data_IF_272342980272
#
_entry.id   IF_272342980272
#
_cell.length_a   1.000
_cell.length_b   1.000
_cell.length_c   1.000
_cell.angle_alpha   90.00
_cell.angle_beta   90.00
_cell.angle_gamma   90.00
#
_symmetry.space_group_name_H-M   'P 1'
#
loop_
_entity.id
_entity.type
_entity.pdbx_description
1 polymer ?
#
# COMPACT_ATOMS: atom_id res chain seq x y z
N UNK A 1 17.05 -21.12 -3.08
CA UNK A 1 15.48 -21.63 -3.28
C UNK A 1 15.53 -20.38 -0.97
N UNK A 2 14.24 -19.84 -2.07
CA UNK A 2 14.04 -18.78 -0.01
C UNK A 2 13.67 -19.39 0.58
N UNK A 3 14.19 -20.00 1.70
CA UNK A 3 13.53 -20.96 2.94
C UNK A 3 12.45 -20.19 3.85
N UNK A 4 11.32 -21.07 3.73
CA UNK A 4 10.20 -20.14 4.36
C UNK A 4 10.60 -19.71 5.55
N UNK A 5 9.81 -18.39 6.36
CA UNK A 5 9.98 -17.69 7.82
C UNK A 5 8.94 -18.68 8.51
N UNK A 6 9.35 -19.83 9.11
CA UNK A 6 8.30 -20.55 9.52
C UNK A 6 7.54 -19.59 11.02
N UNK A 7 8.60 -18.63 11.70
CA UNK A 7 7.91 -17.76 12.50
C UNK A 7 6.59 -16.84 12.50
N UNK A 8 7.29 -15.90 11.28
CA UNK A 8 6.10 -15.43 9.92
C UNK A 8 5.18 -16.15 9.94
N UNK A 9 5.12 -17.38 9.05
CA UNK A 9 4.05 -17.79 8.89
C UNK A 9 3.18 -18.27 9.91
N UNK A 10 3.99 -18.66 11.10
CA UNK A 10 2.97 -19.16 12.23
C UNK A 10 2.08 -18.08 12.39
N UNK A 11 2.89 -16.70 12.82
CA UNK A 11 2.03 -15.09 13.55
C UNK A 11 1.06 -15.29 12.18
N UNK A 12 1.30 -14.69 11.49
CA UNK A 12 0.41 -14.49 9.83
C UNK A 12 -0.44 -14.83 9.06
N UNK A 13 -0.60 -16.43 9.50
CA UNK A 13 -1.71 -17.39 9.53
C UNK A 13 -1.75 -18.31 9.96
N UNK A 14 -1.13 -19.04 10.83
CA UNK A 14 -1.77 -19.81 11.41
C UNK A 14 -2.11 -19.60 12.84
N UNK A 15 -1.46 -18.89 13.16
CA UNK A 15 -2.28 -17.86 14.59
C UNK A 15 -3.58 -17.52 14.65
N UNK A 16 -3.91 -15.98 13.70
CA UNK A 16 -5.53 -16.02 13.10
C UNK A 16 -6.04 -16.87 13.12
N UNK A 17 -5.76 -18.28 12.65
CA UNK A 17 -6.53 -19.36 12.26
C UNK A 17 -7.10 -20.20 13.85
N UNK A 18 -5.80 -20.01 14.66
CA UNK A 18 -6.39 -20.52 16.01
C UNK A 18 -7.03 -19.78 16.83
N UNK A 19 -7.34 -18.30 16.59
CA UNK A 19 -8.30 -17.24 17.31
C UNK A 19 -9.21 -17.59 16.89
N UNK A 20 -9.44 -17.85 15.69
CA UNK A 20 -10.93 -18.16 15.32
C UNK A 20 -11.67 -19.25 15.84
N UNK A 21 -10.51 -20.50 15.72
CA UNK A 21 -10.92 -21.74 15.95
C UNK A 21 -11.54 -21.45 17.68
N UNK A 22 -10.67 -20.69 18.23
CA UNK A 22 -11.15 -20.81 19.99
C UNK A 22 -12.23 -20.35 19.94
N UNK A 23 -12.63 -18.68 19.17
CA UNK A 23 -13.71 -18.03 19.36
C UNK A 23 -15.18 -18.67 18.93
N UNK A 24 -14.81 -19.69 17.60
CA UNK A 24 -15.88 -20.78 17.92
C UNK A 24 -16.29 -21.76 19.08
N UNK A 25 -14.98 -22.31 19.58
CA UNK A 25 -15.36 -22.83 20.72
C UNK A 25 -15.93 -22.06 21.68
N UNK A 26 -15.19 -20.84 22.17
CA UNK A 26 -15.97 -19.93 22.88
C UNK A 26 -17.33 -19.72 23.13
N UNK A 27 -17.45 -19.22 21.66
CA UNK A 27 -19.47 -18.86 21.21
C UNK A 27 -20.39 -20.23 21.74
N UNK A 28 -20.02 -20.98 21.75
CA UNK A 28 -20.65 -22.60 22.44
C UNK A 28 -20.70 -22.63 23.82
N UNK A 29 -19.72 -21.81 24.40
CA UNK A 29 -20.08 -21.43 25.89
C UNK A 29 -20.90 -20.24 26.34
N UNK A 30 -20.76 -19.36 25.78
CA UNK A 30 -21.44 -17.82 25.85
C UNK A 30 -21.56 -17.28 24.90
N UNK A 31 -22.41 -16.18 24.76
CA UNK A 31 -22.79 -15.44 23.43
C UNK A 31 -21.77 -14.44 23.60
N UNK A 32 -21.07 -14.26 21.83
CA UNK A 32 -20.42 -13.01 22.21
C UNK A 32 -21.14 -11.43 21.66
N UNK A 33 -20.89 -11.20 22.41
CA UNK A 33 -21.75 -9.38 23.08
C UNK A 33 -20.87 -7.94 22.83
N UNK A 34 -21.41 -7.05 22.99
CA UNK A 34 -20.46 -5.91 23.08
C UNK A 34 -19.16 -5.67 23.81
N UNK A 35 -19.26 -6.77 24.86
CA UNK A 35 -18.08 -6.72 25.45
C UNK A 35 -16.77 -7.64 25.16
N UNK A 36 -16.97 -8.86 24.14
CA UNK A 36 -15.76 -8.98 23.60
C UNK A 36 -15.40 -8.53 22.39
N UNK A 37 -17.02 -7.84 21.45
CA UNK A 37 -16.41 -6.78 20.08
C UNK A 37 -15.38 -5.59 20.84
N UNK A 38 -16.26 -5.09 22.25
CA UNK A 38 -14.55 -4.09 22.66
C UNK A 38 -13.78 -4.36 22.79
N UNK A 39 -13.62 -5.39 23.29
CA UNK A 39 -12.42 -6.43 23.62
C UNK A 39 -11.27 -6.40 22.26
N UNK A 40 -11.67 -6.27 20.95
CA UNK A 40 -11.43 -6.58 19.98
C UNK A 40 -10.81 -4.87 19.30
N UNK A 41 -11.94 -4.06 19.23
CA UNK A 41 -11.73 -3.29 19.21
C UNK A 41 -10.73 -2.28 19.95
N UNK A 42 -10.26 -1.97 21.70
CA UNK A 42 -9.32 -2.31 22.30
C UNK A 42 -8.19 -2.79 21.77
N UNK A 43 -7.98 -4.31 21.18
CA UNK A 43 -6.76 -4.71 20.54
C UNK A 43 -6.37 -4.47 19.39
N UNK A 44 -7.70 -4.13 18.35
CA UNK A 44 -7.14 -3.02 17.20
C UNK A 44 -6.09 -1.99 17.37
N UNK A 45 -7.07 -0.90 17.78
CA UNK A 45 -6.65 0.45 18.04
C UNK A 45 -5.70 0.39 18.70
N UNK A 46 -5.26 -0.03 19.72
CA UNK A 46 -4.35 -0.22 20.86
C UNK A 46 -2.64 -0.38 19.64
N UNK A 47 -3.13 -1.60 19.43
CA UNK A 47 -1.92 -1.83 18.72
C UNK A 47 -1.71 -0.87 16.63
N UNK A 48 -2.93 -0.73 16.70
CA UNK A 48 -2.95 0.60 15.85
C UNK A 48 -1.97 1.77 16.02
N UNK A 49 -2.45 2.45 17.46
CA UNK A 49 -1.97 3.50 17.94
C UNK A 49 -0.31 2.87 18.20
N UNK A 50 0.17 1.67 18.37
CA UNK A 50 1.60 1.75 19.60
C UNK A 50 2.43 1.56 18.01
N UNK A 51 2.16 0.96 16.63
CA UNK A 51 3.02 0.84 15.67
C UNK A 51 3.37 2.55 15.15
N UNK A 52 1.71 3.29 14.64
CA UNK A 52 1.98 4.49 14.58
C UNK A 52 2.98 5.35 15.20
N UNK A 53 2.41 5.70 16.61
CA UNK A 53 3.32 6.84 17.41
C UNK A 53 4.37 5.98 17.43
N UNK A 54 5.00 4.77 18.17
CA UNK A 54 5.97 4.29 18.20
C UNK A 54 7.06 3.38 16.76
N UNK A 55 6.78 2.23 16.60
CA UNK A 55 7.71 1.88 15.21
C UNK A 55 7.85 2.84 14.28
N UNK A 56 6.53 3.69 14.09
CA UNK A 56 6.99 4.22 12.67
C UNK A 56 7.60 5.65 13.07
N UNK A 57 6.53 6.54 14.10
CA UNK A 57 6.97 8.11 14.26
C UNK A 57 7.96 8.14 14.97
N UNK A 58 8.25 7.07 16.13
CA UNK A 58 8.80 7.31 16.91
C UNK A 58 10.57 7.27 16.93
N UNK A 59 10.82 5.42 16.42
CA UNK A 59 11.85 4.87 16.34
C UNK A 59 12.32 5.11 14.64
N UNK A 60 11.47 5.22 13.90
CA UNK A 60 11.78 4.79 12.21
C UNK A 60 12.35 6.22 11.54
N UNK A 61 11.25 6.91 12.28
CA UNK A 61 11.69 8.26 11.60
C UNK A 61 11.62 9.60 12.45
N UNK A 62 11.86 9.40 13.75
CA UNK A 62 12.42 10.13 14.42
C UNK A 62 11.88 11.95 14.90
N UNK A 63 9.96 11.72 14.41
CA UNK A 63 10.10 12.96 14.18
C UNK A 63 8.94 13.56 14.90
N UNK A 64 9.56 13.31 16.25
CA UNK A 64 9.39 13.56 17.38
C UNK A 64 10.10 12.85 19.16
N UNK A 65 10.32 13.33 20.17
CA UNK A 65 11.13 12.79 21.10
C UNK A 65 9.91 12.54 22.29
N UNK A 66 10.39 11.86 23.15
CA UNK A 66 9.56 11.69 24.41
C UNK A 66 10.67 11.02 25.61
N UNK A 67 9.58 10.95 27.06
CA UNK A 67 10.33 10.34 28.29
C UNK A 67 10.89 8.46 28.30
N UNK A 68 11.40 8.15 28.88
CA UNK A 68 11.89 6.96 28.75
C UNK A 68 10.47 6.08 29.52
N UNK A 69 9.46 6.65 30.22
CA UNK A 69 8.59 5.85 30.57
C UNK A 69 7.68 5.80 29.41
N UNK A 70 7.19 6.66 28.55
CA UNK A 70 6.46 6.49 27.67
C UNK A 70 7.18 5.80 26.15
N UNK A 71 8.47 6.09 26.27
CA UNK A 71 9.27 4.55 25.44
C UNK A 71 9.50 3.01 25.77
N UNK A 72 9.39 2.81 27.19
CA UNK A 72 8.92 1.72 27.63
C UNK A 72 7.43 1.24 26.83
N UNK A 73 6.13 1.97 27.44
CA UNK A 73 5.09 1.89 27.38
C UNK A 73 4.95 1.31 25.99
N UNK A 74 5.34 1.83 24.65
CA UNK A 74 5.62 1.73 23.60
C UNK A 74 6.48 0.97 23.02
N UNK A 75 7.61 0.39 23.59
CA UNK A 75 7.91 -0.92 23.62
C UNK A 75 7.08 -2.18 23.87
N UNK A 76 6.48 -2.46 24.86
CA UNK A 76 6.07 -2.68 25.04
C UNK A 76 4.57 -3.50 24.61
N UNK A 77 3.79 -2.38 24.39
CA UNK A 77 3.01 -2.28 23.48
C UNK A 77 2.87 -3.03 21.95
N UNK A 78 4.01 -2.31 21.01
CA UNK A 78 4.49 -2.81 20.10
C UNK A 78 5.10 -4.11 20.21
N UNK A 79 5.64 -4.79 20.74
CA UNK A 79 5.91 -6.11 21.01
C UNK A 79 4.72 -7.16 21.04
N UNK A 80 3.61 -6.54 21.64
CA UNK A 80 2.63 -7.00 21.67
C UNK A 80 2.07 -7.22 20.01
N UNK A 81 2.43 -6.78 19.17
CA UNK A 81 1.92 -6.36 18.01
C UNK A 81 2.05 -7.62 17.07
N UNK A 82 2.89 -8.50 17.20
CA UNK A 82 3.82 -9.32 16.84
C UNK A 82 4.19 -9.10 15.48
N UNK A 83 4.99 -7.57 15.00
CA UNK A 83 5.88 -7.27 14.14
C UNK A 83 6.91 -6.90 13.98
N UNK A 84 7.85 -7.86 14.77
CA UNK A 84 8.87 -8.11 15.22
C UNK A 84 9.45 -7.25 15.98
N UNK A 85 10.70 -6.65 16.65
CA UNK A 85 11.63 -6.34 17.38
C UNK A 85 11.59 -4.59 16.92
N UNK A 86 11.22 -3.46 17.35
CA UNK A 86 11.77 -2.25 16.93
C UNK A 86 12.83 -2.15 16.06
N UNK A 87 13.94 -2.21 16.41
CA UNK A 87 15.32 -2.45 15.77
C UNK A 87 15.26 -2.95 14.28
N UNK A 88 14.69 -4.25 13.96
CA UNK A 88 14.72 -4.98 12.70
C UNK A 88 13.28 -4.31 12.24
N UNK A 89 12.38 -3.65 12.90
CA UNK A 89 11.25 -3.10 12.34
C UNK A 89 11.70 -1.67 11.35
N UNK A 90 12.11 -0.97 12.02
CA UNK A 90 13.17 0.17 11.78
C UNK A 90 13.78 0.12 10.83
N UNK A 91 14.79 -0.94 10.72
CA UNK A 91 15.67 -1.46 9.89
C UNK A 91 14.95 -1.43 8.42
N UNK A 92 14.09 -2.19 8.22
CA UNK A 92 13.36 -2.71 7.16
C UNK A 92 12.49 -1.48 6.75
N UNK A 93 12.06 -0.85 7.70
CA UNK A 93 11.44 0.73 6.79
C UNK A 93 12.18 1.70 6.33
N UNK A 94 13.55 2.06 7.25
CA UNK A 94 14.53 2.87 6.77
C UNK A 94 15.01 2.37 5.11
N UNK A 95 15.14 1.07 5.44
CA UNK A 95 15.44 0.39 3.86
C UNK A 95 14.14 0.04 2.54
N UNK A 96 13.00 0.39 2.90
CA UNK A 96 11.76 0.82 2.10
C UNK A 96 12.02 1.99 1.84
N UNK A 97 12.26 2.89 2.56
CA UNK A 97 12.50 4.63 2.29
C UNK A 97 13.40 4.97 1.37
N UNK A 98 14.23 4.02 1.73
CA UNK A 98 15.45 4.39 0.85
C UNK A 98 15.88 3.92 -0.66
N UNK A 99 14.81 2.59 -1.11
CA UNK A 99 15.10 1.96 -1.90
C UNK A 99 13.51 1.93 -2.67
N UNK A 100 12.70 2.74 -1.53
CA UNK A 100 11.34 2.49 -2.40
C UNK A 100 11.37 2.17 -3.77
N UNK A 101 10.13 1.42 -4.35
CA UNK A 101 10.10 1.14 -6.03
C UNK A 101 11.14 0.77 -6.71
N UNK A 102 12.70 0.08 -5.68
CA UNK A 102 13.40 -0.42 -6.30
C UNK A 102 13.94 -1.84 -6.05
N UNK A 103 14.98 -2.61 -6.67
CA UNK A 103 14.93 -3.93 -6.14
C UNK A 103 15.24 -4.05 -4.91
N UNK A 104 16.17 -3.65 -4.32
CA UNK A 104 16.56 -3.72 -2.72
C UNK A 104 15.57 -3.25 -1.60
N UNK A 105 14.16 -2.55 -2.30
CA UNK A 105 12.99 -2.50 -1.31
C UNK A 105 12.73 -3.83 -0.91
N UNK A 106 12.65 -4.15 0.60
CA UNK A 106 11.82 -5.42 0.93
C UNK A 106 10.64 -5.38 0.18
N UNK A 107 9.52 -4.59 0.35
CA UNK A 107 8.11 -4.95 -0.28
C UNK A 107 7.92 -4.35 -1.31
N UNK A 108 8.56 -4.13 -2.29
CA UNK A 108 8.42 -3.54 -3.57
C UNK A 108 7.23 -4.23 -3.86
N UNK A 109 5.54 -3.57 -4.60
CA UNK A 109 5.15 -4.38 -5.29
C UNK A 109 5.64 -4.30 -6.64
N UNK A 110 6.36 -3.60 -7.23
CA UNK A 110 6.95 -4.00 -8.17
C UNK A 110 8.06 -5.07 -8.26
N UNK A 111 8.43 -5.63 -7.46
CA UNK A 111 9.02 -6.63 -7.66
C UNK A 111 8.96 -8.00 -8.77
N UNK A 112 7.35 -8.02 -9.22
CA UNK A 112 7.10 -9.42 -10.25
C UNK A 112 6.17 -8.10 -10.92
N UNK A 113 6.21 -8.74 -12.15
CA UNK A 113 5.68 -8.17 -13.13
C UNK A 113 3.94 -8.39 -13.34
N UNK A 114 3.62 -9.23 -12.42
CA UNK A 114 2.28 -9.97 -12.23
C UNK A 114 1.84 -8.98 -11.02
N UNK A 115 1.17 -8.39 -10.97
CA UNK A 115 0.26 -7.42 -10.00
C UNK A 115 -0.21 -8.19 -8.71
N UNK A 116 -0.95 -8.81 -9.19
CA UNK A 116 -1.46 -9.66 -7.95
C UNK A 116 -0.29 -10.12 -7.16
N UNK A 117 0.77 -10.74 -7.40
CA UNK A 117 2.00 -11.87 -7.29
C UNK A 117 3.04 -10.12 -5.99
N UNK A 118 2.60 -9.18 -7.13
CA UNK A 118 3.26 -7.93 -6.39
C UNK A 118 2.72 -7.57 -5.22
N UNK A 119 1.34 -7.31 -4.95
CA UNK A 119 0.56 -7.47 -4.14
C UNK A 119 0.24 -8.43 -3.20
N UNK A 120 0.51 -9.88 -3.20
CA UNK A 120 0.62 -10.20 -1.94
C UNK A 120 2.10 -10.51 -1.83
N UNK A 121 2.71 -10.49 -2.30
CA UNK A 121 4.60 -9.87 -2.32
C UNK A 121 4.72 -8.88 -1.13
N UNK A 122 4.04 -7.53 -1.33
CA UNK A 122 4.22 -6.56 -0.55
C UNK A 122 3.24 -6.67 0.62
N UNK A 123 2.69 -7.39 0.77
CA UNK A 123 1.33 -7.70 1.58
C UNK A 123 1.74 -8.15 2.93
N UNK A 124 1.88 -9.92 2.41
CA UNK A 124 2.47 -10.41 3.63
C UNK A 124 3.70 -11.45 3.04
N UNK A 125 4.12 -11.50 1.91
CA UNK A 125 4.66 -12.86 1.32
C UNK A 125 6.32 -12.23 1.82
N UNK A 126 6.57 -11.25 1.66
CA UNK A 126 8.18 -10.46 1.83
C UNK A 126 8.46 -11.21 3.39
N UNK A 127 7.64 -11.29 3.93
CA UNK A 127 7.59 -11.78 5.71
C UNK A 127 8.32 -12.92 5.32
N UNK A 128 7.06 -13.80 4.91
CA UNK A 128 7.16 -15.12 4.51
C UNK A 128 8.45 -16.15 4.15
N UNK A 129 8.88 -15.52 3.05
CA UNK A 129 9.25 -16.16 1.82
C UNK A 129 10.52 -14.98 1.95
N UNK A 130 10.75 -14.10 2.05
CA UNK A 130 11.53 -12.83 1.71
C UNK A 130 13.12 -12.69 2.55
N UNK A 131 12.32 -13.48 4.15
CA UNK A 131 13.30 -13.39 5.28
C UNK A 131 13.59 -11.99 5.96
N UNK A 132 12.48 -12.28 6.71
CA UNK A 132 12.00 -10.55 7.54
C UNK A 132 13.09 -10.13 8.84
N UNK A 133 13.96 -11.87 8.87
CA UNK A 133 15.19 -11.03 9.90
C UNK A 133 16.74 -11.15 8.85
N UNK A 134 16.13 -9.81 8.06
CA UNK A 134 17.41 -9.35 7.82
C UNK A 134 18.43 -8.69 8.54
N UNK A 135 20.13 -8.95 8.53
CA UNK A 135 20.90 -7.76 9.45
C UNK A 135 20.30 -6.55 9.80
N UNK A 136 20.42 -6.12 10.75
CA UNK A 136 19.82 -4.50 11.36
C UNK A 136 21.05 -3.71 10.32
N UNK A 137 20.17 -3.01 9.48
CA UNK A 137 20.95 -2.04 8.49
C UNK A 137 22.03 -0.91 9.33
N UNK A 138 23.16 -0.71 9.13
CA UNK A 138 24.21 0.01 10.19
C UNK A 138 23.82 1.40 10.31
N UNK A 139 22.51 2.30 9.49
CA UNK A 139 22.01 3.45 9.80
C UNK A 139 21.00 3.49 11.20
N UNK A 140 19.73 2.47 10.98
CA UNK A 140 19.26 2.43 12.15
C UNK A 140 20.08 1.66 13.07
N UNK A 141 21.52 0.90 13.42
CA UNK A 141 22.53 0.93 14.63
C UNK A 141 23.07 1.96 14.78
N UNK A 142 23.54 3.09 14.33
CA UNK A 142 23.67 4.37 14.37
C UNK A 142 23.26 5.21 15.25
N UNK A 143 21.66 5.14 14.53
CA UNK A 143 20.40 6.17 15.45
C UNK A 143 20.21 5.10 16.62
N UNK A 144 19.76 3.94 16.59
CA UNK A 144 18.86 3.72 17.58
C UNK A 144 19.99 2.19 18.41
N UNK A 145 20.75 1.89 18.04
CA UNK A 145 21.36 0.57 18.48
C UNK A 145 22.06 1.12 19.87
N UNK A 146 22.42 2.43 20.35
CA UNK A 146 22.70 2.59 21.82
C UNK A 146 21.77 2.57 22.95
N UNK A 147 20.59 2.48 22.33
CA UNK A 147 18.99 2.24 23.05
C UNK A 147 19.66 0.67 24.29
N UNK A 148 19.61 0.63 25.53
CA UNK A 148 19.56 -0.33 26.32
C UNK A 148 18.07 -0.90 26.04
N UNK A 149 17.20 0.12 26.14
CA UNK A 149 16.01 -0.45 25.72
C UNK A 149 15.81 -1.12 24.78
N UNK A 150 16.05 -0.84 23.93
CA UNK A 150 15.58 -1.80 22.73
C UNK A 150 16.77 -2.70 22.34
N UNK A 151 17.53 -2.58 22.90
CA UNK A 151 18.56 -4.13 22.89
C UNK A 151 18.12 -5.07 23.71
N UNK A 152 18.05 -4.88 24.56
CA UNK A 152 16.80 -5.90 25.60
C UNK A 152 15.77 -6.06 25.26
N UNK A 153 14.80 -5.21 24.24
CA UNK A 153 13.50 -5.34 23.98
C UNK A 153 13.93 -6.75 22.42
N UNK A 154 15.03 -6.51 21.84
CA UNK A 154 15.37 -7.19 20.46
C UNK A 154 15.61 -8.45 21.02
N UNK A 155 16.78 -8.74 22.27
CA UNK A 155 17.48 -10.08 22.63
C UNK A 155 16.08 -10.99 23.76
N UNK A 156 14.59 -10.17 24.19
CA UNK A 156 13.61 -10.83 25.25
C UNK A 156 12.76 -10.58 24.10
N UNK A 157 12.72 -10.30 23.02
CA UNK A 157 11.36 -10.05 21.96
C UNK A 157 10.15 -10.96 22.15
N UNK A 158 10.73 -12.04 21.93
CA UNK A 158 9.27 -13.26 22.28
C UNK A 158 8.61 -13.33 23.56
N UNK A 159 9.82 -13.50 24.94
CA UNK A 159 9.48 -13.53 26.35
C UNK A 159 8.12 -12.29 26.22
N UNK A 160 8.46 -11.10 25.72
CA UNK A 160 7.71 -9.93 25.91
C UNK A 160 6.51 -9.93 25.19
N UNK A 161 6.78 -10.65 23.99
CA UNK A 161 5.92 -10.73 23.15
C UNK A 161 4.48 -11.63 23.51
N UNK A 162 5.08 -12.51 23.74
CA UNK A 162 4.11 -13.45 24.67
C UNK A 162 3.40 -13.39 25.95
N UNK A 163 4.21 -12.49 26.57
CA UNK A 163 3.58 -11.95 27.91
C UNK A 163 2.71 -10.50 27.36
N UNK A 164 2.76 -10.15 26.54
CA UNK A 164 1.69 -8.99 26.56
C UNK A 164 0.45 -9.61 25.12
N UNK A 165 0.83 -10.92 24.82
CA UNK A 165 -0.28 -10.97 24.18
C UNK A 165 -1.22 -11.93 25.27
N UNK A 166 -1.07 -12.70 26.48
CA UNK A 166 -1.41 -13.25 27.04
C UNK A 166 -2.24 -12.58 28.33
N UNK A 167 -0.77 -12.03 29.25
CA UNK A 167 -1.33 -11.32 30.44
C UNK A 167 -1.83 -10.52 30.30
N UNK A 168 -1.65 -9.07 30.12
CA UNK A 168 -2.15 -7.60 30.01
C UNK A 168 -3.84 -8.18 29.50
N UNK A 169 -3.74 -8.75 28.67
CA UNK A 169 -5.31 -8.97 27.69
C UNK A 169 -6.47 -9.70 28.76
N UNK A 170 -5.85 -10.77 29.21
CA UNK A 170 -6.44 -11.67 30.27
C UNK A 170 -6.58 -10.68 31.09
N UNK A 171 -5.98 -10.23 32.07
CA UNK A 171 -6.56 -8.94 32.99
C UNK A 171 -6.92 -8.26 33.04
N UNK A 172 -6.93 -7.75 31.91
CA UNK A 172 -7.63 -6.20 30.98
C UNK A 172 -9.51 -6.94 31.58
N UNK A 173 -9.46 -8.41 30.74
CA UNK A 173 -10.80 -8.95 30.42
C UNK A 173 -11.06 -9.19 32.29
N UNK A 174 -10.42 -9.58 32.56
CA UNK A 174 -10.54 -10.04 34.20
C UNK A 174 -11.13 -9.00 34.86
N UNK A 175 -10.11 -8.07 34.62
CA UNK A 175 -11.22 -6.16 35.72
C UNK A 175 -12.02 -5.82 35.32
N UNK A 176 -12.46 -6.51 34.32
CA UNK A 176 -14.16 -5.71 33.24
C UNK A 176 -14.89 -6.29 34.02
N UNK A 177 -14.94 -7.60 34.06
CA UNK A 177 -16.06 -8.90 34.06
C UNK A 177 -15.65 -9.55 35.02
N UNK A 178 -14.66 -9.50 35.83
CA UNK A 178 -14.89 -10.25 37.23
C UNK A 178 -14.80 -11.71 37.03
N UNK A 179 -15.04 -12.58 36.53
CA UNK A 179 -14.66 -13.88 35.78
C UNK A 179 -13.33 -14.34 35.31
N UNK A 180 -13.08 -16.12 35.24
CA UNK A 180 -12.21 -16.21 34.38
C UNK A 180 -13.08 -16.81 33.12
N UNK A 181 -14.15 -16.57 32.77
CA UNK A 181 -14.21 -16.80 31.18
C UNK A 181 -14.40 -14.82 30.91
N UNK A 182 -14.70 -14.07 31.10
CA UNK A 182 -14.14 -12.77 31.20
C UNK A 182 -12.26 -12.45 31.01
N UNK A 183 -11.61 -13.28 31.50
CA UNK A 183 -10.23 -13.63 31.35
C UNK A 183 -10.27 -13.81 30.34
N UNK A 184 -10.60 -15.19 30.08
CA UNK A 184 -10.28 -15.90 28.72
C UNK A 184 -10.78 -15.06 27.35
N UNK A 185 -11.89 -14.24 27.49
CA UNK A 185 -11.96 -13.13 26.38
C UNK A 185 -11.51 -12.14 26.22
N UNK A 186 -10.93 -11.84 27.18
CA UNK A 186 -9.78 -10.50 27.09
C UNK A 186 -8.41 -11.58 26.51
N UNK A 187 -7.70 -12.40 27.04
CA UNK A 187 -6.79 -12.37 26.01
C UNK A 187 -7.70 -13.06 24.39
N UNK A 188 -8.75 -13.87 24.10
CA UNK A 188 -8.86 -13.71 22.54
C UNK A 188 -9.54 -13.13 21.82
N UNK A 189 -10.14 -12.43 22.07
CA UNK A 189 -10.86 -10.86 21.90
C UNK A 189 -9.94 -10.16 20.87
N UNK A 190 -8.36 -9.62 22.39
CA UNK A 190 -8.04 -8.75 22.05
C UNK A 190 -7.04 -9.46 21.22
N UNK A 191 -6.54 -10.70 21.34
CA UNK A 191 -5.58 -11.23 20.51
C UNK A 191 -6.57 -11.33 18.84
N UNK A 192 -7.31 -11.57 18.63
CA UNK A 192 -8.18 -10.74 17.90
C UNK A 192 -8.30 -9.67 16.81
N UNK A 193 -8.73 -8.98 17.64
CA UNK A 193 -8.13 -7.73 17.13
C UNK A 193 -6.74 -6.43 17.29
N UNK A 194 -5.49 -7.75 17.29
CA UNK A 194 -4.45 -7.74 17.18
C UNK A 194 -4.05 -8.15 15.71
N UNK A 195 -4.70 -9.12 15.50
CA UNK A 195 -4.16 -10.19 13.90
C UNK A 195 -4.97 -9.28 12.82
N UNK A 196 -5.76 -8.62 13.37
CA UNK A 196 -6.82 -7.94 12.33
C UNK A 196 -5.85 -6.69 12.02
N UNK A 197 -5.42 -6.21 13.18
CA UNK A 197 -4.58 -4.90 12.95
C UNK A 197 -3.48 -5.32 11.99
N UNK A 198 -2.56 -5.65 12.39
CA UNK A 198 -1.47 -6.53 11.51
C UNK A 198 -1.91 -6.71 10.12
N UNK A 199 -2.90 -7.42 9.62
CA UNK A 199 -3.43 -6.85 8.31
C UNK A 199 -3.04 -5.72 7.47
N UNK A 200 -4.40 -4.76 8.76
CA UNK A 200 -4.55 -3.44 8.24
C UNK A 200 -3.29 -2.55 8.40
N UNK A 201 -2.12 -3.06 8.84
CA UNK A 201 -1.13 -2.48 8.99
C UNK A 201 -0.01 -3.12 7.32
N UNK A 202 -0.58 -3.71 7.19
CA UNK A 202 0.26 -4.66 5.92
C UNK A 202 -0.20 -3.49 4.55
N UNK A 203 -1.71 -3.76 5.06
CA UNK A 203 -2.41 -2.71 3.33
C UNK A 203 -1.71 -0.98 3.50
N UNK A 204 -0.90 -0.91 4.69
CA UNK A 204 -0.14 0.28 3.73
C UNK A 204 1.31 -0.09 3.30
N UNK A 205 1.70 -1.22 3.06
CA UNK A 205 2.68 -1.68 1.81
C UNK A 205 1.95 -2.06 0.93
N UNK A 206 0.78 -2.64 0.79
CA UNK A 206 0.38 -2.96 -0.49
C UNK A 206 -0.89 -2.08 -0.75
N UNK A 207 -1.67 -1.89 0.07
CA UNK A 207 -3.06 -0.76 -1.12
C UNK A 207 -2.36 0.22 -0.97
N UNK A 208 -1.53 1.23 -0.56
CA UNK A 208 -1.55 2.19 -0.37
C UNK A 208 -0.32 2.79 -1.62
N UNK A 209 0.12 1.30 -1.65
CA UNK A 209 1.65 1.25 -3.27
C UNK A 209 0.66 0.86 -4.49
N UNK A 210 -0.63 0.40 -4.20
CA UNK A 210 -1.27 0.08 -5.78
C UNK A 210 -2.33 0.77 -5.66
N UNK A 211 -2.89 1.88 -5.15
CA UNK A 211 -4.41 2.64 -5.23
C UNK A 211 -3.88 4.19 -4.28
N UNK A 212 -4.34 5.08 -4.25
CA UNK A 212 -4.43 6.32 -3.98
C UNK A 212 -4.28 7.83 -4.91
N UNK A 213 -4.75 9.17 -3.69
CA UNK A 213 -3.71 10.07 -5.06
C UNK A 213 -2.15 10.44 -4.66
N UNK A 214 -1.74 11.00 -5.78
CA UNK A 214 -0.43 11.40 -5.63
C UNK A 214 -0.28 12.83 -6.03
N UNK A 215 0.05 13.55 -4.57
CA UNK A 215 0.15 14.90 -4.85
C UNK A 215 1.33 15.19 -4.63
N UNK A 216 2.58 14.21 -3.69
CA UNK A 216 3.50 15.21 -3.18
C UNK A 216 4.97 13.93 -3.28
N UNK A 217 4.37 12.72 -3.37
CA UNK A 217 5.84 11.66 -4.01
C UNK A 217 5.49 11.28 -5.58
N UNK A 218 6.28 10.69 -6.37
CA UNK A 218 6.31 10.77 -7.60
C UNK A 218 6.27 8.93 -7.58
N UNK A 219 6.66 8.13 -6.29
CA UNK A 219 6.57 7.01 -6.44
C UNK A 219 5.43 6.33 -6.67
N UNK A 220 4.72 5.29 -6.09
CA UNK A 220 3.87 4.09 -5.97
C UNK A 220 3.19 4.54 -4.71
N UNK A 221 3.79 5.07 -3.86
CA UNK A 221 2.84 5.69 -2.72
C UNK A 221 1.56 6.20 -2.90
N UNK A 222 0.29 6.03 -2.46
CA UNK A 222 -0.65 7.21 -2.22
C UNK A 222 -1.36 7.40 -1.04
N UNK A 223 -2.34 8.35 -1.54
CA UNK A 223 -3.03 9.04 -0.09
C UNK A 223 -4.34 8.20 -0.47
N UNK A 224 -4.74 7.62 0.47
CA UNK A 224 -6.42 6.67 0.66
C UNK A 224 -7.14 7.34 1.37
N UNK A 225 -8.01 8.11 1.45
CA UNK A 225 -8.86 9.13 2.07
C UNK A 225 -10.07 7.66 2.98
N UNK A 226 -10.47 6.84 2.13
CA UNK A 226 -11.26 6.23 3.13
C UNK A 226 -10.71 5.00 3.65
N UNK A 227 -9.67 4.92 3.79
CA UNK A 227 -8.98 4.40 4.73
C UNK A 227 -8.38 4.75 6.17
N UNK A 228 -9.01 5.61 6.17
CA UNK A 228 -8.33 6.60 7.45
C UNK A 228 -8.62 6.06 8.98
N UNK A 229 -10.08 5.65 8.56
CA UNK A 229 -10.76 4.68 10.45
C UNK A 229 -9.80 3.82 10.20
N UNK A 230 -9.45 2.67 9.25
CA UNK A 230 -8.82 1.52 9.63
C UNK A 230 -7.24 1.83 9.74
N UNK A 231 -6.36 2.57 9.48
CA UNK A 231 -5.04 3.03 9.66
C UNK A 231 -4.68 4.15 10.39
N UNK A 232 -5.70 4.83 10.95
CA UNK A 232 -5.44 6.39 11.72
C UNK A 232 -4.52 7.46 11.96
N UNK A 233 -4.05 7.61 10.21
CA UNK A 233 -3.50 8.50 9.76
C UNK A 233 -2.11 7.53 8.83
N UNK A 234 -1.79 6.41 9.09
CA UNK A 234 -1.13 5.93 8.02
C UNK A 234 -1.26 5.83 6.44
N UNK A 235 -2.55 6.02 6.03
CA UNK A 235 -3.62 5.97 4.97
C UNK A 235 -3.03 7.30 3.90
N UNK A 236 -2.33 8.51 4.25
CA UNK A 236 -1.96 9.28 4.04
C UNK A 236 -0.51 9.62 3.55
N UNK A 237 -0.23 8.28 3.18
CA UNK A 237 1.22 7.32 2.61
C UNK A 237 1.89 8.08 1.63
N UNK A 238 1.43 9.16 1.02
CA UNK A 238 1.92 10.09 -0.32
C UNK A 238 2.55 10.65 0.44
N UNK A 239 1.82 11.70 1.22
CA UNK A 239 2.48 12.75 2.09
C UNK A 239 3.72 12.26 3.05
N UNK A 240 3.32 11.34 3.62
CA UNK A 240 4.74 10.28 4.06
C UNK A 240 5.54 10.23 3.53
N UNK A 241 5.70 9.79 2.28
CA UNK A 241 7.12 9.38 1.70
C UNK A 241 7.67 11.05 0.95
N UNK A 242 7.09 12.10 0.92
CA UNK A 242 8.10 12.94 0.86
C UNK A 242 8.04 13.93 1.69
N UNK A 243 7.55 13.20 3.10
CA UNK A 243 8.10 13.98 4.16
C UNK A 243 8.32 13.37 5.20
N UNK A 244 9.01 12.50 5.56
CA UNK A 244 9.14 11.37 6.28
C UNK A 244 9.27 11.33 7.21
N UNK A 245 10.27 12.44 7.84
CA UNK A 245 10.25 13.13 9.31
C UNK A 245 9.27 14.03 9.55
N UNK A 246 8.33 14.18 8.78
CA UNK A 246 7.27 14.76 9.85
C UNK A 246 6.26 14.34 10.54
N UNK A 247 6.26 14.47 11.71
CA UNK A 247 4.95 13.91 12.99
C UNK A 247 3.39 13.73 12.54
N UNK A 248 3.39 14.36 11.04
CA UNK A 248 2.10 14.33 10.57
C UNK A 248 2.07 13.73 9.34
N UNK A 249 1.10 12.41 9.06
CA UNK A 249 0.87 12.29 7.71
C UNK A 249 -0.12 12.80 7.06
N UNK A 250 -0.66 13.17 8.00
CA UNK A 250 -2.27 14.07 7.51
C UNK A 250 -1.49 15.55 7.30
N UNK A 251 -1.14 16.18 5.95
CA UNK A 251 -0.77 17.81 5.77
C UNK A 251 -1.65 18.63 6.49
N UNK A 252 -3.14 18.32 6.61
CA UNK A 252 -4.19 18.90 6.73
C UNK A 252 -4.65 19.00 8.13
N UNK A 253 -4.89 20.04 8.85
CA UNK A 253 -5.54 19.78 10.05
C UNK A 253 -6.76 18.75 10.16
N UNK A 254 -7.68 18.57 9.35
CA UNK A 254 -9.04 17.90 9.12
C UNK A 254 -8.68 16.69 8.94
N UNK A 255 -7.39 16.32 7.85
CA UNK A 255 -6.94 15.18 8.00
C UNK A 255 -6.90 13.85 8.93
N UNK A 256 -8.43 13.21 8.89
CA UNK A 256 -8.05 12.38 9.99
C UNK A 256 -6.73 11.37 10.06
N UNK A 257 -6.29 11.31 10.95
CA UNK A 257 -4.30 11.17 11.26
C UNK A 257 -4.53 11.16 12.92
N UNK A 258 -5.26 10.01 13.94
CA UNK A 258 -5.31 10.09 14.99
C UNK A 258 -3.78 10.35 15.54
N UNK A 259 -2.67 9.85 14.84
CA UNK A 259 -0.98 9.46 15.35
C UNK A 259 -1.12 10.80 15.57
N UNK A 260 -1.02 11.86 15.17
CA UNK A 260 -0.47 12.81 14.73
C UNK A 260 -1.87 13.59 16.03
N UNK A 261 -2.60 13.42 16.18
CA UNK A 261 -3.61 14.50 17.46
C UNK A 261 -2.73 13.42 18.79
N UNK A 262 -2.80 12.30 18.93
CA UNK A 262 -2.10 11.90 20.40
C UNK A 262 -0.40 12.32 20.47
N UNK A 263 0.16 12.47 19.47
CA UNK A 263 1.61 13.01 19.85
C UNK A 263 1.57 14.50 19.88
N UNK A 264 0.67 15.02 19.52
CA UNK A 264 0.36 16.61 19.34
C UNK A 264 -0.16 16.51 21.03
N UNK A 265 -1.28 16.32 21.52
CA UNK A 265 -1.65 15.94 22.71
C UNK A 265 -0.90 15.59 24.20
N UNK A 266 0.35 14.69 23.56
CA UNK A 266 0.98 14.56 24.45
C UNK A 266 1.87 15.34 24.59
N UNK A 267 2.35 16.53 23.65
CA UNK A 267 2.98 17.38 23.59
C UNK A 267 2.72 18.85 24.64
N UNK A 268 1.09 19.05 24.64
CA UNK A 268 1.08 19.31 25.50
C UNK A 268 0.80 19.18 26.91
N UNK A 269 0.77 17.86 27.34
CA UNK A 269 1.56 17.77 28.78
C UNK A 269 2.96 17.47 29.14
N UNK A 270 3.53 17.40 27.98
CA UNK A 270 4.96 17.53 28.28
C UNK A 270 5.60 16.13 28.01
N UNK A 271 4.80 15.05 27.17
CA UNK A 271 5.18 13.93 27.12
C UNK A 271 5.95 13.73 25.73
N UNK A 272 5.72 14.58 25.04
CA UNK A 272 6.41 14.91 23.72
C UNK A 272 6.87 15.72 23.34
N UNK A 273 8.08 16.26 22.62
CA UNK A 273 8.96 17.64 22.46
C UNK A 273 9.50 17.52 21.01
N UNK A 274 10.23 18.81 20.51
CA UNK A 274 10.88 18.26 19.28
C UNK A 274 10.10 17.85 18.23
N UNK A 275 8.52 17.99 17.83
CA UNK A 275 8.14 17.67 16.75
C UNK A 275 8.19 18.50 15.53
N UNK A 276 8.97 17.34 14.30
CA UNK A 276 9.35 17.66 13.25
C UNK A 276 7.91 18.44 12.73
N UNK A 277 7.96 19.19 11.84
CA UNK A 277 7.08 19.75 10.63
C UNK A 277 7.67 20.71 9.49
N UNK A 278 7.74 19.60 8.50
CA UNK A 278 7.51 20.18 7.54
C UNK A 278 6.95 21.66 7.06
N UNK A 279 7.73 23.12 6.80
CA UNK A 279 7.19 24.05 6.54
C UNK A 279 6.29 23.81 5.44
N UNK A 280 5.14 24.98 5.49
CA UNK A 280 4.39 25.11 4.05
C UNK A 280 4.72 25.87 2.91
N UNK A 281 5.69 25.94 2.87
CA UNK A 281 6.30 26.28 1.25
C UNK A 281 7.42 25.25 0.48
N UNK A 282 7.75 24.53 1.39
CA UNK A 282 8.57 22.94 1.08
C UNK A 282 7.33 21.99 0.54
N UNK A 283 5.93 22.25 1.32
CA UNK A 283 5.06 21.80 1.11
C UNK A 283 4.14 21.58 -0.48
N UNK A 284 4.58 22.78 -0.69
CA UNK A 284 3.54 23.92 -1.89
C UNK A 284 4.70 23.30 -2.59
N UNK A 285 5.72 23.38 -3.26
CA UNK A 285 7.16 23.55 -3.92
C UNK A 285 7.01 22.15 -4.39
N UNK A 286 6.72 21.08 -3.20
CA UNK A 286 6.81 19.73 -3.65
C UNK A 286 5.72 19.04 -4.56
N UNK A 287 4.49 20.20 -3.85
CA UNK A 287 3.05 19.45 -4.57
C UNK A 287 3.55 19.94 -6.03
N UNK A 288 3.68 21.39 -6.63
CA UNK A 288 4.09 22.07 -7.81
C UNK A 288 5.20 21.38 -8.70
N UNK A 289 6.62 20.50 -8.00
CA UNK A 289 7.37 19.38 -8.84
C UNK A 289 6.40 18.32 -9.57
N UNK A 290 5.92 17.62 -8.44
CA UNK A 290 4.64 16.44 -8.49
C UNK A 290 4.07 16.59 -9.49
N UNK A 291 3.37 17.52 -9.88
CA UNK A 291 1.97 17.60 -10.96
C UNK A 291 2.52 18.09 -11.53
N UNK A 292 4.04 19.03 -11.94
CA UNK A 292 4.56 18.89 -13.54
C UNK A 292 5.14 17.77 -13.79
N UNK A 293 6.02 16.63 -13.21
CA UNK A 293 6.28 15.34 -13.57
C UNK A 293 5.48 14.36 -14.39
N UNK A 294 4.06 14.68 -13.31
CA UNK A 294 2.64 13.98 -14.16
C UNK A 294 2.03 14.33 -14.81
N UNK A 295 2.03 15.94 -15.07
CA UNK A 295 2.16 16.05 -16.28
C UNK A 295 2.74 16.13 -17.38
N UNK A 296 4.36 16.08 -17.30
CA UNK A 296 5.24 15.60 -18.23
C UNK A 296 4.82 14.15 -18.78
N UNK A 297 4.40 13.17 -17.89
CA UNK A 297 4.52 11.92 -17.58
C UNK A 297 3.18 11.60 -18.96
N UNK A 298 2.28 12.47 -18.57
CA UNK A 298 1.12 11.84 -19.62
C UNK A 298 1.11 12.59 -20.60
N UNK A 299 1.84 13.93 -21.23
CA UNK A 299 2.38 14.52 -22.50
C UNK A 299 2.85 12.90 -23.21
N UNK A 300 4.11 12.77 -22.32
CA UNK A 300 4.68 11.62 -23.25
C UNK A 300 3.47 10.17 -23.42
N UNK A 301 2.64 9.66 -22.37
CA UNK A 301 2.18 8.78 -23.09
C UNK A 301 1.04 9.16 -24.39
N UNK A 302 0.48 10.14 -23.58
CA UNK A 302 -0.26 10.67 -25.26
C UNK A 302 0.45 10.91 -26.18
N UNK A 303 1.91 11.34 -26.31
CA UNK A 303 2.66 11.12 -27.69
C UNK A 303 2.78 9.78 -28.54
N UNK A 304 2.99 8.94 -27.24
CA UNK A 304 2.90 7.58 -27.56
C UNK A 304 2.04 6.74 -28.24
N UNK A 305 0.76 7.12 -27.51
CA UNK A 305 -0.98 6.90 -28.27
C UNK A 305 -0.69 7.21 -29.57
N UNK A 306 -0.24 7.98 -30.06
CA UNK A 306 -0.71 9.39 -31.06
C UNK A 306 0.43 8.66 -32.15
N UNK A 307 1.76 8.24 -32.03
CA UNK A 307 2.79 6.97 -32.71
C UNK A 307 2.08 5.88 -33.02
N UNK A 308 1.65 5.57 -32.01
CA UNK A 308 1.10 4.15 -32.19
C UNK A 308 -0.72 4.23 -33.58
N UNK A 309 -1.63 5.23 -33.21
CA UNK A 309 -2.33 5.52 -33.75
C UNK A 309 -1.85 5.83 -35.26
N UNK A 310 -0.82 6.31 -35.55
CA UNK A 310 -0.53 7.12 -36.95
C UNK A 310 0.18 5.57 -37.43
N UNK A 311 1.01 4.94 -36.51
CA UNK A 311 1.39 3.35 -37.22
C UNK A 311 0.47 2.54 -37.86
N UNK A 312 -0.40 2.52 -36.93
CA UNK A 312 -1.72 1.64 -37.71
C UNK A 312 -2.34 1.92 -38.24
N UNK A 313 -2.53 3.40 -38.94
CA UNK A 313 -2.84 3.90 -39.70
C UNK A 313 -2.32 3.93 -41.34
N UNK A 314 -1.14 3.91 -41.24
CA UNK A 314 -0.46 3.77 -42.29
C UNK A 314 -0.17 2.51 -42.89
N UNK A 315 -0.53 0.91 -41.68
CA UNK A 315 -0.24 -0.11 -42.13
C UNK A 315 -1.78 -0.64 -42.69
N UNK A 316 -2.95 0.08 -42.07
CA UNK A 316 -4.38 -0.05 -42.84
C UNK A 316 -4.05 0.22 -44.31
N UNK A 317 -3.70 1.81 -44.26
CA UNK A 317 -3.47 2.17 -45.43
C UNK A 317 -3.11 1.45 -46.50
N UNK A 318 -1.44 0.81 -46.15
CA UNK A 318 -0.90 0.29 -47.43
C UNK A 318 -1.63 -1.22 -47.83
N UNK A 319 -2.21 -1.57 -46.97
CA UNK A 319 -3.17 -2.92 -46.85
C UNK A 319 -4.62 -2.45 -47.64
N UNK A 320 -5.20 -1.54 -47.91
CA UNK A 320 -6.27 -0.85 -48.52
C UNK A 320 -5.68 -0.74 -50.03
N UNK A 321 -4.60 -0.46 -50.09
CA UNK A 321 -3.80 -0.39 -51.43
C UNK A 321 -3.48 -1.50 -52.26
N UNK A 322 -2.77 -2.79 -51.37
CA UNK A 322 -3.15 -4.10 -51.73
C UNK A 322 -4.12 -4.90 -52.27
N UNK A 323 -5.54 -4.18 -51.47
CA UNK A 323 -7.19 -5.00 -51.58
C UNK A 323 -7.28 -4.11 -52.83
N UNK A 324 -6.92 -2.76 -53.42
CA UNK A 324 -7.23 -2.30 -54.64
C UNK A 324 -7.51 -3.07 -56.05
N UNK A 325 -6.27 -3.89 -55.79
CA UNK A 325 -6.13 -4.75 -56.97
C UNK A 325 -6.08 -6.12 -57.15
N UNK A 326 -7.50 -6.35 -56.65
CA UNK A 326 -8.46 -7.33 -56.15
C UNK A 326 -9.82 -7.22 -56.34
N UNK A 327 -10.68 -8.70 -56.39
CA UNK A 327 -11.89 -8.74 -57.07
C UNK A 327 -12.55 -7.56 -56.80
N UNK A 328 -13.72 -7.16 -57.28
CA UNK A 328 -14.57 -6.21 -56.76
C UNK A 328 -15.52 -6.03 -55.67
N UNK A 329 -16.00 -7.32 -55.55
CA UNK A 329 -16.64 -7.68 -54.13
C UNK A 329 -16.05 -7.58 -53.03
N UNK A 330 -14.79 -8.57 -52.37
CA UNK A 330 -13.94 -8.21 -51.48
C UNK A 330 -13.55 -6.46 -51.03
N UNK A 331 -12.69 -6.09 -51.92
CA UNK A 331 -13.14 -4.89 -52.42
C UNK A 331 -14.06 -3.78 -51.47
N UNK A 332 -14.88 -3.89 -51.89
CA UNK A 332 -16.23 -2.87 -51.30
C UNK A 332 -16.24 -3.25 -49.52
N UNK A 333 -16.76 -4.71 -49.23
CA UNK A 333 -16.79 -4.93 -48.19
C UNK A 333 -15.82 -4.74 -46.64
N UNK A 334 -14.69 -4.58 -47.68
CA UNK A 334 -13.36 -4.48 -46.68
C UNK A 334 -12.75 -3.31 -46.64
N UNK A 335 -12.82 -2.23 -47.32
CA UNK A 335 -12.46 -1.16 -47.74
C UNK A 335 -13.56 -0.58 -46.67
N UNK A 336 -14.85 -0.62 -46.65
CA UNK A 336 -15.69 -0.40 -45.34
C UNK A 336 -15.48 -0.46 -43.57
N UNK A 337 -15.03 -1.66 -43.58
CA UNK A 337 -14.15 -1.84 -42.63
C UNK A 337 -13.05 -1.25 -41.65
N UNK A 338 -12.09 -1.47 -42.89
CA UNK A 338 -10.96 -0.75 -42.52
C UNK A 338 -11.23 1.01 -42.59
N UNK A 339 -11.97 1.30 -43.15
CA UNK A 339 -11.79 2.97 -43.29
C UNK A 339 -12.79 3.53 -41.94
N UNK A 340 -14.07 2.47 -41.56
CA UNK A 340 -14.47 2.81 -40.28
C UNK A 340 -13.85 2.56 -39.19
N UNK A 341 -12.86 1.40 -39.07
CA UNK A 341 -11.52 1.67 -38.16
C UNK A 341 -10.58 3.21 -38.25
N UNK A 342 -10.08 3.18 -39.52
CA UNK A 342 -9.64 4.72 -39.78
C UNK A 342 -10.16 5.59 -39.16
N UNK A 343 -11.29 5.55 -39.70
CA UNK A 343 -12.23 7.01 -38.83
C UNK A 343 -12.25 7.11 -37.25
N UNK A 344 -12.41 5.72 -36.98
CA UNK A 344 -12.52 5.76 -34.90
C UNK A 344 -10.95 6.47 -34.85
N UNK A 345 -10.00 5.80 -35.05
CA UNK A 345 -8.73 6.50 -34.93
C UNK A 345 -8.02 7.77 -34.74
N UNK A 346 -8.65 8.12 -36.05
CA UNK A 346 -8.80 9.87 -36.47
C UNK A 346 -9.88 10.48 -35.47
N UNK A 347 -10.95 10.14 -35.08
CA UNK A 347 -11.60 10.76 -33.84
C UNK A 347 -11.07 10.67 -32.23
N UNK A 348 -10.11 9.68 -32.32
CA UNK A 348 -9.56 9.50 -31.30
C UNK A 348 -8.25 10.04 -30.97
N UNK A 349 -7.35 10.41 -31.93
CA UNK A 349 -6.63 11.35 -32.22
C UNK A 349 -6.91 12.55 -31.88
N UNK A 350 -7.73 13.17 -32.16
CA UNK A 350 -8.73 14.65 -32.26
C UNK A 350 -8.53 14.98 -31.02
N UNK A 351 -9.42 13.91 -30.20
CA UNK A 351 -9.68 13.77 -28.80
C UNK A 351 -8.84 13.43 -27.86
N UNK A 352 -7.30 12.63 -28.11
CA UNK A 352 -6.12 12.95 -27.26
C UNK A 352 -5.70 14.16 -27.45
N UNK A 353 -5.72 14.95 -28.62
CA UNK A 353 -5.02 16.14 -29.16
C UNK A 353 -5.20 17.65 -27.91
N UNK A 354 -7.30 17.08 -28.04
CA UNK A 354 -8.17 18.34 -27.19
C UNK A 354 -7.84 18.06 -25.58
N UNK A 355 -7.12 16.71 -25.53
CA UNK A 355 -7.20 16.30 -23.60
C UNK A 355 -6.24 16.75 -22.70
N UNK A 356 -4.47 17.60 -23.66
CA UNK A 356 -3.76 18.08 -22.99
C UNK A 356 -4.11 18.87 -21.81
N UNK A 357 -5.17 19.75 -21.85
CA UNK A 357 -6.03 20.99 -20.71
C UNK A 357 -6.62 20.67 -19.64
N UNK A 358 -7.17 19.30 -19.57
CA UNK A 358 -7.87 18.61 -18.72
C UNK A 358 -7.61 18.04 -17.68
N UNK A 359 -8.41 18.44 -16.65
CA UNK A 359 -7.98 17.87 -15.10
C UNK A 359 -7.42 16.50 -15.18
N UNK A 360 -6.58 15.97 -13.99
CA UNK A 360 -6.43 14.70 -13.73
C UNK A 360 -6.84 13.88 -13.76
N UNK A 361 -7.97 13.55 -13.11
CA UNK A 361 -9.06 12.26 -13.21
C UNK A 361 -9.41 12.14 -14.27
N UNK A 362 -10.10 13.23 -15.11
CA UNK A 362 -10.06 13.54 -16.46
C UNK A 362 -9.50 12.80 -17.85
N UNK A 363 -7.99 13.44 -17.44
CA UNK A 363 -7.13 12.74 -18.47
C UNK A 363 -6.57 10.97 -18.12
N UNK A 364 -6.99 10.76 -16.73
CA UNK A 364 -6.10 9.04 -16.80
C UNK A 364 -7.45 8.52 -17.16
N UNK A 365 -8.40 8.51 -16.80
CA UNK A 365 -9.65 7.88 -17.94
C UNK A 365 -9.70 8.27 -19.15
N UNK A 366 -9.52 9.15 -19.89
CA UNK A 366 -9.59 9.16 -21.24
C UNK A 366 -8.49 8.52 -21.94
N UNK A 367 -7.04 8.09 -20.79
CA UNK A 367 -5.43 7.33 -21.30
C UNK A 367 -6.05 6.42 -21.43
N UNK A 368 -6.76 5.59 -20.24
CA UNK A 368 -7.28 4.10 -20.42
C UNK A 368 -8.34 3.94 -21.39
N UNK A 369 -9.61 4.42 -21.64
CA UNK A 369 -10.38 4.79 -22.75
C UNK A 369 -9.52 4.21 -24.29
N UNK A 370 -8.55 5.41 -24.36
CA UNK A 370 -8.37 5.47 -26.03
C UNK A 370 -7.07 4.33 -25.91
N UNK A 371 -6.15 3.86 -24.52
CA UNK A 371 -4.87 2.64 -25.05
C UNK A 371 -6.00 1.56 -24.84
N UNK A 372 -7.34 1.26 -24.39
CA UNK A 372 -8.34 -0.05 -24.47
C UNK A 372 -8.75 -0.31 -26.22
N UNK A 373 -9.48 1.45 -26.61
CA UNK A 373 -10.21 1.43 -28.10
C UNK A 373 -8.76 1.27 -29.27
N UNK A 374 -7.65 1.21 -29.29
CA UNK A 374 -6.38 1.13 -29.92
C UNK A 374 -6.54 -0.39 -29.83
N UNK A 375 -6.43 -0.95 -28.98
CA UNK A 375 -5.93 -2.29 -28.68
C UNK A 375 -7.42 -3.22 -29.03
N UNK A 376 -8.29 -2.37 -28.93
CA UNK A 376 -9.27 -3.07 -30.13
C UNK A 376 -9.83 -2.78 -31.47
N UNK A 377 -9.45 -1.93 -31.60
CA UNK A 377 -8.77 -1.20 -33.09
C UNK A 377 -8.09 -2.66 -33.72
N UNK A 378 -6.98 -2.66 -33.58
CA UNK A 378 -5.89 -3.49 -33.44
C UNK A 378 -5.81 -5.01 -33.90
N UNK A 379 -6.75 -5.33 -32.66
CA UNK A 379 -7.52 -6.72 -32.51
C UNK A 379 -8.90 -7.23 -33.69
N UNK A 380 -8.84 -6.05 -34.22
CA UNK A 380 -10.52 -5.95 -35.04
C UNK A 380 -9.85 -6.22 -36.87
N UNK A 381 -8.69 -5.15 -36.63
CA UNK A 381 -7.31 -5.26 -38.03
C UNK A 381 -7.13 -6.62 -38.71
N UNK A 382 -6.35 -7.08 -37.40
CA UNK A 382 -5.89 -8.53 -37.25
C UNK A 382 -6.66 -9.37 -37.71
N UNK A 383 -7.71 -9.55 -36.90
CA UNK A 383 -8.88 -10.20 -37.13
C UNK A 383 -9.73 -10.36 -38.85
N UNK A 384 -9.58 -9.34 -39.19
CA UNK A 384 -10.16 -9.26 -40.72
C UNK A 384 -9.01 -9.83 -41.34
N UNK A 385 -8.04 -8.70 -41.51
CA UNK A 385 -6.80 -9.26 -42.43
C UNK A 385 -6.42 -11.36 -42.40
N UNK A 386 -6.55 -11.60 -41.21
CA UNK A 386 -5.82 -12.85 -41.25
C UNK A 386 -6.83 -13.65 -41.78
N UNK A 387 -8.73 -13.52 -41.27
CA UNK A 387 -9.50 -14.03 -42.37
C UNK A 387 -9.27 -14.07 -44.03
N UNK A 388 -8.76 -12.77 -44.36
CA UNK A 388 -8.40 -12.82 -45.45
C UNK A 388 -7.32 -13.21 -46.39
N UNK A 389 -6.34 -13.61 -45.75
CA UNK A 389 -4.92 -14.24 -45.84
C UNK A 389 -5.84 -15.52 -46.15
N UNK A 390 -6.36 -16.57 -44.88
CA UNK A 390 -6.52 -17.62 -44.99
C UNK A 390 -7.40 -17.73 -46.68
N UNK A 391 -8.24 -17.02 -46.45
CA UNK A 391 -9.04 -17.67 -47.41
C UNK A 391 -8.96 -17.28 -48.65
N UNK A 392 -7.60 -16.56 -49.01
CA UNK A 392 -7.73 -16.07 -50.45
C UNK A 392 -5.84 -15.80 -51.04
N UNK A 393 -5.23 -16.36 -49.85
CA UNK A 393 -3.40 -16.48 -50.56
C UNK A 393 -3.13 -18.23 -50.57
N UNK A 394 -3.87 -18.56 -49.76
CA UNK A 394 -3.45 -20.06 -49.58
C UNK A 394 -3.98 -20.75 -50.66
N UNK A 395 -5.01 -20.41 -51.38
CA UNK A 395 -5.66 -21.09 -53.11
C UNK A 395 -4.63 -20.49 -54.40
#
# INVERSE_FOLDING_TARGET
>A
MHNIDWRAAFVLLLYPIILLALAVKYSGYTQIGIFEIALAVVGYYGSNISVGIGLHRLWSHNSYKTNKLVEFILVMMSSGTLQGPVLSWASNHYKHHTYTDKDQDPHSPLKFKNRVVGFLWSHIGWMIIGGSYQPIDKITMVKLGRSKLLKWQLQYYWQVAVFMNIVPPALLGYLIGGTAMSAYAGFLFIGIGRAIQQHATFCVNSMCHFLGSKKYYKGTAGDIWWMALFLLGENWHNFHHAFPSDYRNGARWYHFDVHKWIIYLMSKVGLAWDLERTPKVRIQAKMQETNQYLLEGRKHELSLLQSRINQLTEVIYVKLHEIDNRSVYIRTKLKKSFLDIQESLRKLAEQLQSSIQLTEESSEQLLKKASKKIHDSEAAFYKLYNKLDRKYIKN
#
